data_IF_121606796543
#
_entry.id   IF_121606796543
#
_cell.length_a   1.000
_cell.length_b   1.000
_cell.length_c   1.000
_cell.angle_alpha   90.00
_cell.angle_beta   90.00
_cell.angle_gamma   90.00
#
_symmetry.space_group_name_H-M   'P 1'
#
loop_
_entity.id
_entity.type
_entity.pdbx_description
1 polymer ?
#
# COMPACT_ATOMS: atom_id res chain seq x y z
N UNK A 1 -8.47 1.78 0.19
CA UNK A 1 -7.22 2.78 1.08
C UNK A 1 -6.81 2.99 2.18
N UNK A 2 -7.89 3.45 3.26
CA UNK A 2 -7.75 3.89 4.38
C UNK A 2 -6.80 2.54 5.31
N UNK A 3 -7.39 1.93 5.07
CA UNK A 3 -6.80 0.16 5.56
C UNK A 3 -5.24 -0.15 5.25
N UNK A 4 -5.44 0.22 3.69
CA UNK A 4 -4.17 -0.10 3.09
C UNK A 4 -2.99 0.56 3.63
N UNK A 5 -2.96 2.05 4.03
CA UNK A 5 -2.65 3.05 4.67
C UNK A 5 -2.21 2.94 5.46
N UNK A 6 -2.59 2.91 6.72
CA UNK A 6 -2.55 2.18 8.44
C UNK A 6 -1.46 1.29 8.51
N UNK A 7 -1.69 -0.02 7.52
CA UNK A 7 -1.19 -0.83 7.14
C UNK A 7 -0.07 -0.31 6.69
N UNK A 8 0.30 0.15 5.79
CA UNK A 8 1.93 0.67 5.32
C UNK A 8 2.67 1.77 6.24
N UNK A 9 1.66 2.62 6.89
CA UNK A 9 2.38 3.09 7.97
C UNK A 9 3.16 2.61 9.00
N UNK A 10 2.58 1.75 9.82
CA UNK A 10 2.43 0.41 10.68
C UNK A 10 3.79 -0.40 10.05
N UNK A 11 3.86 -0.18 8.79
CA UNK A 11 5.15 -1.53 8.34
C UNK A 11 6.48 -0.39 8.42
N UNK A 12 6.32 0.90 8.19
CA UNK A 12 7.32 1.67 8.19
C UNK A 12 7.76 2.16 9.10
N UNK A 13 6.53 2.30 9.86
CA UNK A 13 7.41 2.91 11.57
C UNK A 13 8.30 1.75 11.96
N UNK A 14 7.63 0.31 11.96
CA UNK A 14 8.66 -0.54 12.31
C UNK A 14 9.95 -1.12 11.07
N UNK A 15 10.11 -0.77 10.16
CA UNK A 15 11.09 -0.51 9.41
C UNK A 15 12.18 0.42 10.09
N UNK A 16 11.65 1.50 9.86
CA UNK A 16 12.36 2.85 10.74
C UNK A 16 13.13 2.34 12.06
N UNK A 17 12.73 1.02 13.31
CA UNK A 17 13.37 0.69 14.28
C UNK A 17 14.56 0.33 14.35
N UNK A 18 15.47 0.53 14.25
CA UNK A 18 17.04 0.56 13.94
C UNK A 18 17.37 -1.13 14.15
N UNK A 19 16.11 -1.68 15.50
CA UNK A 19 16.77 -3.09 16.29
C UNK A 19 15.98 -3.45 15.63
N UNK A 20 15.32 -3.52 14.91
CA UNK A 20 14.69 -4.74 13.85
C UNK A 20 15.74 -5.45 13.09
N UNK A 21 16.87 -4.66 12.47
CA UNK A 21 17.69 -5.09 11.62
C UNK A 21 18.40 -6.39 12.61
N UNK A 22 18.69 -6.18 13.66
CA UNK A 22 19.42 -7.60 14.87
C UNK A 22 19.02 -9.15 14.07
N UNK A 23 20.02 -9.82 13.77
CA UNK A 23 19.55 -11.17 13.19
C UNK A 23 18.59 -11.81 14.21
N UNK A 24 18.47 -11.68 15.15
CA UNK A 24 17.08 -12.53 15.79
C UNK A 24 15.59 -12.34 15.07
N UNK A 25 15.65 -11.16 14.73
CA UNK A 25 14.46 -10.09 14.39
C UNK A 25 14.16 -10.40 12.59
N UNK A 26 14.79 -11.17 12.00
CA UNK A 26 14.99 -11.27 10.74
C UNK A 26 13.64 -11.70 9.78
N UNK A 27 13.12 -12.44 10.86
CA UNK A 27 11.44 -12.65 10.81
C UNK A 27 10.61 -11.88 10.70
N UNK A 28 10.37 -10.98 11.87
CA UNK A 28 9.51 -10.31 11.86
C UNK A 28 10.01 -8.54 10.92
N UNK A 29 11.36 -8.49 10.11
CA UNK A 29 11.49 -7.60 9.44
C UNK A 29 11.12 -7.90 8.06
N UNK A 30 11.28 -9.22 7.51
CA UNK A 30 10.87 -9.86 6.62
C UNK A 30 9.10 -10.05 6.64
N UNK A 31 8.14 -9.93 7.88
CA UNK A 31 7.14 -9.73 7.53
C UNK A 31 6.66 -8.21 7.86
N UNK A 32 7.42 -7.02 8.36
CA UNK A 32 6.94 -5.74 8.00
C UNK A 32 7.46 -5.47 6.21
N UNK A 33 8.50 -6.04 5.57
CA UNK A 33 8.94 -6.13 4.31
C UNK A 33 7.79 -5.90 3.30
N UNK A 34 7.14 -7.50 3.91
CA UNK A 34 5.83 -8.32 3.08
C UNK A 34 4.78 -7.15 3.18
N UNK A 35 4.52 -6.74 4.38
CA UNK A 35 3.29 -5.87 4.49
C UNK A 35 3.36 -4.36 3.82
N UNK A 36 4.63 -4.00 3.92
CA UNK A 36 5.04 -2.98 3.00
C UNK A 36 4.63 -3.17 1.40
N UNK A 37 5.06 -4.03 1.77
CA UNK A 37 4.67 -4.50 -0.67
C UNK A 37 3.79 -4.40 -0.82
N UNK A 38 2.79 -5.68 -0.18
CA UNK A 38 1.38 -5.52 -0.09
C UNK A 38 0.45 -4.68 -0.40
N UNK A 39 1.23 -3.88 0.83
CA UNK A 39 0.07 -2.28 0.82
C UNK A 39 0.51 -1.34 0.18
N UNK A 40 1.54 -1.36 -0.63
CA UNK A 40 1.53 -0.18 -1.55
C UNK A 40 1.27 -0.54 -3.06
N UNK A 41 1.14 -1.97 -3.30
CA UNK A 41 0.75 -3.12 -4.46
C UNK A 41 -1.00 -2.35 -4.42
N UNK A 42 -1.60 -3.04 -3.04
CA UNK A 42 -2.96 -2.70 -2.79
C UNK A 42 -3.25 -1.39 -3.17
N UNK A 43 -2.74 -0.37 -2.70
CA UNK A 43 -2.83 1.44 -3.12
C UNK A 43 -2.93 1.52 -4.46
N UNK A 44 -1.87 1.23 -5.33
CA UNK A 44 -1.65 1.31 -6.73
C UNK A 44 -3.00 0.24 -7.00
N UNK A 45 -3.48 -0.34 -7.10
CA UNK A 45 -4.73 -1.25 -7.88
C UNK A 45 -5.78 -0.48 -7.69
N UNK A 46 -5.70 0.35 -6.43
CA UNK A 46 -7.00 1.26 -6.40
C UNK A 46 -6.96 2.24 -6.86
N UNK A 47 -6.09 3.21 -7.19
CA UNK A 47 -5.71 4.14 -7.40
C UNK A 47 -5.91 3.87 -9.03
N UNK A 48 -5.72 2.87 -10.05
CA UNK A 48 -5.95 2.21 -11.25
C UNK A 48 -7.59 2.54 -11.48
N UNK A 49 -8.15 1.55 -10.21
CA UNK A 49 -9.16 1.53 -10.07
C UNK A 49 -10.33 2.35 -10.37
N UNK A 50 -10.19 3.53 -9.52
CA UNK A 50 -10.32 4.38 -9.09
C UNK A 50 -10.17 5.34 -10.72
N UNK A 51 -9.49 5.60 -11.43
CA UNK A 51 -8.83 6.09 -12.30
C UNK A 51 -9.54 5.91 -13.71
N UNK A 52 -9.83 4.38 -13.48
CA UNK A 52 -10.31 3.68 -14.86
C UNK A 52 -11.58 4.20 -14.74
N UNK A 53 -12.60 3.81 -13.13
CA UNK A 53 -13.53 4.15 -12.89
C UNK A 53 -14.28 6.12 -13.27
N UNK A 54 -13.20 6.82 -13.25
CA UNK A 54 -13.17 8.33 -13.43
C UNK A 54 -13.27 8.27 -15.03
N UNK A 55 -12.38 7.67 -15.82
CA UNK A 55 -12.81 8.03 -17.28
C UNK A 55 -13.93 7.39 -17.73
N UNK A 56 -14.55 6.34 -17.38
CA UNK A 56 -15.29 5.51 -17.91
C UNK A 56 -16.85 6.61 -17.60
N UNK A 57 -16.63 7.68 -16.64
CA UNK A 57 -17.76 8.51 -15.97
C UNK A 57 -17.85 9.71 -16.86
N UNK A 58 -16.63 10.21 -17.29
CA UNK A 58 -15.83 11.14 -18.34
C UNK A 58 -16.19 10.85 -19.60
N UNK A 59 -16.31 9.54 -20.20
CA UNK A 59 -16.72 9.34 -21.38
C UNK A 59 -18.21 9.34 -21.08
N UNK A 60 -18.97 8.85 -20.18
CA UNK A 60 -20.69 8.58 -20.49
C UNK A 60 -20.90 10.06 -20.36
N UNK A 61 -20.97 11.29 -19.63
CA UNK A 61 -20.87 12.40 -19.73
C UNK A 61 -20.56 13.63 -20.61
N UNK A 62 -19.37 13.34 -21.45
CA UNK A 62 -19.01 13.89 -22.64
C UNK A 62 -20.32 13.08 -23.88
N UNK A 63 -20.96 12.23 -23.93
CA UNK A 63 -21.37 10.98 -25.23
C UNK A 63 -23.05 11.91 -24.82
N UNK A 64 -23.26 12.79 -23.46
CA UNK A 64 -24.73 13.04 -23.34
C UNK A 64 -24.77 14.57 -23.78
#
# INVERSE_FOLDING_TARGET
>A
MEKLNAQLAQAEEKLGDSSLYDPSRKAEMTECLQLQASAKSGLEECEMAWLEAQEQLEQMMQND
#
